data_IF_641352345676
#
_entry.id   IF_641352345676
#
_cell.length_a   1.000
_cell.length_b   1.000
_cell.length_c   1.000
_cell.angle_alpha   90.00
_cell.angle_beta   90.00
_cell.angle_gamma   90.00
#
_symmetry.space_group_name_H-M   'P 1'
#
loop_
_entity.id
_entity.type
_entity.pdbx_description
1 polymer ?
#
# COMPACT_ATOMS: atom_id res chain seq x y z
N UNK A 1 3.34 -11.10 -10.91
CA UNK A 1 2.17 -10.14 -10.37
C UNK A 1 2.86 -9.62 -9.28
N UNK A 2 3.14 -8.05 -9.37
CA UNK A 2 3.62 -7.32 -7.89
C UNK A 2 2.99 -7.55 -6.89
N UNK A 3 1.40 -8.11 -6.81
CA UNK A 3 0.92 -8.51 -5.20
C UNK A 3 -0.15 -9.56 -5.60
N UNK A 4 0.01 -10.80 -4.40
CA UNK A 4 -0.67 -11.70 -4.41
C UNK A 4 -2.40 -11.41 -4.09
N UNK A 5 -3.23 -12.03 -4.46
CA UNK A 5 -5.32 -11.18 -4.12
C UNK A 5 -4.80 -11.96 -1.99
N UNK A 6 -4.11 -13.11 -2.12
CA UNK A 6 -4.10 -13.57 -0.41
C UNK A 6 -3.43 -12.45 0.03
N UNK A 7 -2.36 -11.56 -0.33
CA UNK A 7 -1.73 -10.45 0.59
C UNK A 7 -2.65 -9.17 0.77
N UNK A 8 -3.56 -8.20 -0.47
CA UNK A 8 -4.26 -7.99 -0.28
C UNK A 8 -5.57 -8.56 0.56
N UNK A 9 -6.18 -9.47 0.89
CA UNK A 9 -6.73 -9.74 1.91
C UNK A 9 -6.10 -9.51 3.30
N UNK A 10 -4.77 -9.86 3.08
CA UNK A 10 -4.43 -9.70 4.76
C UNK A 10 -3.94 -8.28 5.08
N UNK A 11 -3.86 -7.73 4.36
CA UNK A 11 -4.41 -5.90 4.79
C UNK A 11 -5.29 -5.67 4.51
N UNK A 12 -5.97 -5.89 4.15
CA UNK A 12 -7.94 -5.59 4.31
C UNK A 12 -8.24 -6.29 5.63
N UNK A 13 -8.06 -7.13 5.96
CA UNK A 13 -9.15 -8.29 7.37
C UNK A 13 -7.89 -8.17 8.32
N UNK A 14 -6.62 -8.00 7.75
CA UNK A 14 -5.65 -8.04 9.02
C UNK A 14 -5.10 -6.85 9.79
N UNK A 15 -4.40 -6.17 8.92
CA UNK A 15 -3.22 -5.20 9.17
C UNK A 15 -4.21 -3.86 9.61
N UNK A 16 -5.24 -3.79 8.01
CA UNK A 16 -6.00 -2.47 8.78
C UNK A 16 -6.70 -2.06 9.73
N UNK A 17 -7.31 -3.64 10.01
CA UNK A 17 -8.32 -3.28 10.82
C UNK A 17 -7.94 -2.70 12.19
N UNK A 18 -7.08 -3.68 12.92
CA UNK A 18 -6.32 -2.60 14.28
C UNK A 18 -6.58 -1.71 14.05
N UNK A 19 -5.80 -0.66 13.49
CA UNK A 19 -5.28 0.84 13.80
C UNK A 19 -7.16 1.54 13.33
N UNK A 20 -7.60 1.03 12.26
CA UNK A 20 -8.78 1.67 12.06
C UNK A 20 -10.11 1.47 13.08
N UNK A 21 -10.05 0.29 13.62
CA UNK A 21 -10.89 0.69 15.41
C UNK A 21 -10.03 1.25 15.89
N UNK A 22 -8.89 1.62 16.22
CA UNK A 22 -7.90 2.17 17.40
C UNK A 22 -8.61 3.89 17.25
N UNK A 23 -8.93 4.05 15.94
CA UNK A 23 -8.89 5.44 15.27
C UNK A 23 -10.82 6.12 15.42
N UNK A 24 -11.54 5.33 16.31
CA UNK A 24 -12.57 5.31 16.97
C UNK A 24 -13.03 6.29 18.68
N UNK A 25 -11.42 5.48 18.56
CA UNK A 25 -11.33 6.02 20.60
C UNK A 25 -10.75 7.41 20.54
N UNK A 26 -10.41 7.97 19.51
CA UNK A 26 -9.64 9.44 19.35
C UNK A 26 -10.36 10.52 19.94
N UNK A 27 -10.16 11.18 20.64
CA UNK A 27 -10.67 12.48 21.40
C UNK A 27 -10.75 13.65 20.23
N UNK A 28 -11.61 14.53 20.41
CA UNK A 28 -12.47 15.37 19.67
C UNK A 28 -10.86 16.60 19.90
N UNK A 29 -11.13 17.09 18.55
CA UNK A 29 -9.70 18.02 17.72
C UNK A 29 -10.49 19.20 18.55
N UNK A 30 -11.58 19.99 18.71
CA UNK A 30 -12.04 21.28 19.02
C UNK A 30 -13.29 20.85 19.63
N UNK A 31 -13.58 22.00 20.71
CA UNK A 31 -14.99 21.62 21.27
C UNK A 31 -16.13 21.53 20.46
N UNK A 32 -16.61 19.98 20.20
CA UNK A 32 -17.75 19.97 19.61
C UNK A 32 -18.98 20.25 20.45
N UNK A 33 -19.20 20.58 21.45
CA UNK A 33 -20.43 20.95 22.10
C UNK A 33 -20.53 22.21 21.85
N UNK A 34 -20.22 23.38 21.19
CA UNK A 34 -19.81 24.56 20.67
C UNK A 34 -20.26 24.55 19.57
N UNK A 35 -20.59 23.82 18.57
CA UNK A 35 -20.78 23.79 17.19
C UNK A 35 -22.45 23.43 17.02
N UNK A 36 -22.91 23.89 15.91
CA UNK A 36 -24.46 23.66 15.67
C UNK A 36 -24.09 22.47 15.08
N UNK A 37 -25.61 21.47 15.16
CA UNK A 37 -25.35 20.01 14.80
C UNK A 37 -25.56 19.91 13.21
N UNK A 38 -24.98 18.85 12.65
CA UNK A 38 -24.56 18.80 11.22
C UNK A 38 -25.73 18.90 10.24
N UNK A 39 -25.50 19.44 9.19
CA UNK A 39 -26.96 19.53 8.27
C UNK A 39 -26.30 18.25 7.35
N UNK A 40 -27.65 17.46 7.09
CA UNK A 40 -27.53 15.63 6.37
C UNK A 40 -27.13 16.74 4.96
N UNK A 41 -28.23 17.26 4.79
CA UNK A 41 -27.86 17.43 2.85
C UNK A 41 -26.46 17.85 2.69
N UNK A 42 -25.39 18.58 3.15
CA UNK A 42 -24.49 19.60 2.97
C UNK A 42 -23.38 18.85 3.62
N UNK A 43 -23.71 18.21 4.90
CA UNK A 43 -21.96 17.69 5.44
C UNK A 43 -22.26 16.19 5.65
N UNK A 44 -21.65 15.55 4.56
CA UNK A 44 -21.74 14.46 4.20
C UNK A 44 -20.71 13.51 5.36
N UNK A 45 -20.94 12.16 5.71
CA UNK A 45 -19.67 11.46 6.43
C UNK A 45 -18.53 11.56 5.04
N UNK A 46 -18.75 10.96 3.59
CA UNK A 46 -18.05 10.83 3.29
C UNK A 46 -18.13 12.00 1.47
N UNK A 47 -17.38 13.15 1.82
CA UNK A 47 -17.00 14.07 0.79
C UNK A 47 -16.08 13.90 -0.26
N UNK A 48 -16.45 14.34 -1.12
CA UNK A 48 -15.44 14.31 -2.71
C UNK A 48 -13.99 14.31 -2.52
N UNK A 49 -14.20 15.77 -1.48
CA UNK A 49 -12.67 16.55 -1.02
C UNK A 49 -12.12 15.12 0.05
N UNK A 50 -12.63 14.45 0.75
CA UNK A 50 -12.16 13.52 1.31
C UNK A 50 -11.80 12.13 0.29
N UNK A 51 -12.29 12.06 -0.63
CA UNK A 51 -11.99 10.60 -1.40
C UNK A 51 -10.64 11.49 -2.64
N UNK A 52 -10.93 12.31 -2.95
CA UNK A 52 -9.78 12.71 -3.69
C UNK A 52 -8.62 12.83 -3.11
N UNK A 53 -8.70 13.42 -1.80
CA UNK A 53 -7.67 13.21 -1.00
C UNK A 53 -6.91 11.65 -0.95
N UNK A 54 -7.79 10.96 -0.09
CA UNK A 54 -7.54 9.56 0.17
C UNK A 54 -6.74 8.57 -1.15
N UNK A 55 -8.26 8.49 -1.79
CA UNK A 55 -7.15 7.86 -3.07
C UNK A 55 -6.40 8.63 -4.16
N UNK A 56 -6.18 9.71 -4.33
CA UNK A 56 -5.60 10.83 -5.46
C UNK A 56 -3.82 10.57 -4.92
N UNK A 57 -4.16 11.06 -3.66
CA UNK A 57 -2.89 11.71 -2.93
C UNK A 57 -2.27 10.46 -2.41
N UNK A 58 -2.76 10.02 -0.94
CA UNK A 58 -2.51 9.04 -0.25
C UNK A 58 -1.97 7.59 -0.90
N UNK A 59 -3.52 7.09 -1.76
CA UNK A 59 -3.37 5.88 -2.66
C UNK A 59 -2.17 5.99 -3.22
N UNK A 60 -1.70 7.41 -4.34
CA UNK A 60 -1.25 6.72 -5.12
C UNK A 60 0.52 6.83 -4.55
N UNK A 61 1.15 7.99 -3.75
CA UNK A 61 2.02 7.22 -2.79
C UNK A 61 2.43 6.07 -2.65
N UNK A 62 1.07 5.54 -1.89
CA UNK A 62 1.60 4.12 -1.89
C UNK A 62 1.52 3.21 -2.40
N UNK A 63 0.47 3.18 -3.77
CA UNK A 63 1.37 2.55 -5.06
C UNK A 63 2.76 2.73 -5.40
N UNK A 64 2.94 3.87 -5.56
CA UNK A 64 4.13 4.09 -5.80
C UNK A 64 5.16 3.75 -4.88
N UNK A 65 5.46 3.81 -3.73
CA UNK A 65 6.27 2.92 -3.24
C UNK A 65 6.40 1.29 -3.14
N UNK A 66 4.83 0.64 -3.10
CA UNK A 66 4.91 -0.56 -3.64
C UNK A 66 5.64 -1.22 -4.47
N UNK A 67 5.32 -0.25 -5.80
CA UNK A 67 6.02 -0.42 -6.94
C UNK A 67 7.50 -0.32 -7.07
N UNK A 68 8.10 0.84 -6.09
CA UNK A 68 9.22 1.04 -6.26
C UNK A 68 10.33 -0.16 -5.27
N UNK A 69 9.13 -1.06 -3.99
CA UNK A 69 9.91 -2.01 -3.53
C UNK A 69 10.02 -3.50 -4.60
N UNK A 70 8.51 -3.01 -5.55
CA UNK A 70 8.69 -4.42 -6.22
C UNK A 70 9.79 -4.56 -7.26
N UNK A 71 10.12 -2.92 -7.65
CA UNK A 71 10.82 -3.33 -8.78
C UNK A 71 12.78 -2.99 -8.81
N UNK A 72 12.89 -2.90 -6.74
CA UNK A 72 14.14 -2.30 -5.80
C UNK A 72 14.31 -4.23 -5.92
N UNK A 73 13.57 -5.18 -5.71
CA UNK A 73 13.82 -6.37 -5.48
C UNK A 73 14.45 -7.11 -6.58
N UNK A 74 13.13 -6.85 -8.00
CA UNK A 74 13.35 -7.32 -9.21
C UNK A 74 14.63 -6.88 -9.45
N UNK A 75 15.32 -5.71 -9.66
CA UNK A 75 16.47 -5.29 -9.91
C UNK A 75 17.61 -5.62 -9.04
N UNK A 76 17.63 -5.90 -7.80
CA UNK A 76 18.45 -6.47 -7.19
C UNK A 76 19.09 -8.11 -7.53
N UNK A 77 17.89 -8.81 -7.81
CA UNK A 77 18.20 -9.94 -8.71
C UNK A 77 18.14 -10.34 -10.13
N UNK A 78 18.28 -9.25 -10.83
CA UNK A 78 18.99 -9.22 -12.09
C UNK A 78 17.86 -8.80 -13.26
N UNK A 79 16.43 -8.44 -12.75
CA UNK A 79 15.77 -7.72 -13.93
C UNK A 79 15.60 -6.75 -13.71
N UNK A 80 15.93 -6.07 -15.15
CA UNK A 80 15.38 -4.58 -15.17
C UNK A 80 14.50 -4.25 -15.75
N UNK A 81 13.89 -3.37 -15.02
CA UNK A 81 12.41 -2.93 -15.33
C UNK A 81 11.96 -2.98 -16.79
N UNK A 82 12.86 -2.54 -17.38
CA UNK A 82 12.58 -2.28 -19.16
C UNK A 82 12.79 -3.94 -19.77
N UNK A 83 13.18 -4.89 -18.99
CA UNK A 83 13.39 -6.31 -19.73
C UNK A 83 12.34 -7.02 -19.19
N UNK A 84 11.54 -6.73 -17.97
CA UNK A 84 10.15 -7.32 -17.32
C UNK A 84 9.01 -6.72 -18.40
N UNK A 85 8.73 -5.87 -19.23
CA UNK A 85 7.40 -5.47 -19.88
C UNK A 85 7.35 -6.90 -20.81
N UNK A 86 5.83 -7.15 -21.02
CA UNK A 86 5.94 -7.97 -21.77
C UNK A 86 5.95 -9.53 -21.23
N UNK A 87 7.31 -9.75 -20.44
CA UNK A 87 7.81 -11.09 -20.41
C UNK A 87 6.67 -12.04 -19.24
N UNK A 88 5.25 -11.48 -19.26
CA UNK A 88 4.25 -12.58 -18.28
C UNK A 88 4.17 -13.47 -18.48
N UNK A 89 4.09 -14.15 -20.25
CA UNK A 89 3.64 -15.53 -20.47
C UNK A 89 4.73 -16.19 -20.36
N UNK A 90 5.97 -15.73 -20.63
CA UNK A 90 7.43 -16.64 -20.15
C UNK A 90 7.14 -17.06 -19.03
N UNK A 91 7.46 -15.86 -17.94
CA UNK A 91 7.39 -16.14 -16.86
C UNK A 91 6.28 -16.95 -16.08
N UNK A 92 5.17 -17.22 -16.27
CA UNK A 92 4.33 -18.38 -15.77
C UNK A 92 4.39 -19.31 -16.76
N UNK A 93 4.94 -19.88 -17.97
CA UNK A 93 5.15 -20.93 -18.26
C UNK A 93 6.25 -21.64 -17.76
N UNK A 94 5.52 -23.11 -17.05
CA UNK A 94 6.29 -23.80 -16.48
C UNK A 94 7.18 -24.34 -17.23
N UNK A 95 6.96 -24.92 -18.77
CA UNK A 95 7.68 -25.89 -19.38
C UNK A 95 9.28 -25.16 -19.79
N UNK A 96 9.35 -24.01 -19.71
CA UNK A 96 10.74 -22.72 -19.59
C UNK A 96 11.53 -23.05 -18.45
N UNK A 97 12.70 -23.40 -18.51
CA UNK A 97 13.14 -23.29 -17.28
C UNK A 97 14.85 -22.99 -17.36
N UNK A 98 14.89 -21.56 -18.45
CA UNK A 98 16.19 -21.33 -18.83
C UNK A 98 15.73 -20.09 -19.30
N UNK A 99 15.08 -19.31 -18.19
CA UNK A 99 14.30 -18.06 -18.79
C UNK A 99 15.62 -16.91 -18.61
N UNK A 100 16.34 -16.31 -19.18
CA UNK A 100 17.39 -15.10 -19.29
C UNK A 100 16.69 -13.93 -18.58
N UNK A 101 17.55 -13.38 -18.03
CA UNK A 101 17.85 -12.43 -16.65
C UNK A 101 18.24 -11.08 -18.03
N UNK A 102 18.13 -9.88 -17.26
CA UNK A 102 19.11 -9.01 -17.85
C UNK A 102 20.82 -9.09 -17.81
N UNK A 103 21.05 -9.85 -17.00
CA UNK A 103 22.58 -10.00 -16.39
C UNK A 103 22.94 -11.61 -17.64
N UNK A 104 22.10 -11.76 -18.09
CA UNK A 104 22.80 -13.36 -18.93
C UNK A 104 22.62 -14.54 -18.10
N UNK A 105 21.68 -14.70 -16.73
CA UNK A 105 21.88 -15.87 -16.04
C UNK A 105 20.25 -16.31 -16.33
N UNK A 106 20.18 -18.11 -16.58
CA UNK A 106 19.42 -18.09 -17.03
C UNK A 106 18.30 -19.34 -15.15
N UNK A 107 17.36 -18.38 -15.34
CA UNK A 107 16.51 -18.74 -14.25
C UNK A 107 14.86 -19.84 -14.39
N UNK A 108 15.41 -21.17 -13.85
CA UNK A 108 14.77 -21.97 -13.02
C UNK A 108 12.79 -21.51 -13.03
N UNK A 109 11.84 -22.61 -13.17
CA UNK A 109 10.09 -21.67 -13.16
C UNK A 109 10.49 -21.91 -11.50
N UNK A 110 11.05 -22.80 -10.81
CA UNK A 110 10.96 -22.69 -9.18
C UNK A 110 11.62 -21.46 -8.82
N UNK A 111 12.72 -21.30 -9.41
CA UNK A 111 13.72 -19.95 -8.75
C UNK A 111 12.71 -19.04 -8.75
N UNK A 112 12.14 -18.44 -10.48
CA UNK A 112 11.24 -18.15 -10.60
C UNK A 112 10.42 -17.34 -9.58
N UNK A 113 9.59 -18.24 -9.41
CA UNK A 113 8.72 -17.86 -8.04
C UNK A 113 8.54 -18.04 -6.86
N UNK A 114 9.95 -18.64 -6.65
CA UNK A 114 10.21 -18.15 -5.42
C UNK A 114 10.54 -16.37 -4.98
N UNK A 115 11.41 -16.23 -6.20
CA UNK A 115 11.35 -14.64 -6.27
C UNK A 115 10.32 -13.76 -6.63
N UNK A 116 9.10 -14.25 -6.86
CA UNK A 116 7.70 -13.80 -7.02
C UNK A 116 7.61 -13.39 -5.87
N UNK A 117 7.22 -14.93 -4.69
CA UNK A 117 6.78 -14.78 -3.62
C UNK A 117 7.60 -13.84 -2.91
N UNK A 118 8.71 -13.51 -2.93
CA UNK A 118 9.58 -12.51 -2.24
C UNK A 118 9.39 -10.93 -2.59
N UNK A 119 9.23 -10.60 -4.00
CA UNK A 119 8.39 -9.54 -4.52
C UNK A 119 7.39 -9.36 -3.93
N UNK A 120 6.07 -10.13 -3.48
CA UNK A 120 5.02 -10.28 -2.92
C UNK A 120 4.61 -9.75 -1.56
N UNK A 121 6.17 -10.55 -0.46
CA UNK A 121 6.46 -10.38 0.58
C UNK A 121 7.16 -8.82 0.92
N UNK A 122 7.93 -8.73 -0.08
CA UNK A 122 8.12 -6.85 -0.06
C UNK A 122 7.66 -5.86 -0.19
N UNK A 123 6.38 -5.99 -1.29
CA UNK A 123 5.41 -5.42 -1.70
C UNK A 123 4.55 -5.00 -0.25
N UNK A 124 4.21 -6.29 0.22
CA UNK A 124 3.23 -6.23 1.61
C UNK A 124 3.67 -5.43 2.67
N UNK A 125 4.76 -6.05 2.90
CA UNK A 125 5.47 -4.75 4.16
C UNK A 125 5.66 -3.62 3.53
N UNK A 126 5.98 -3.01 2.26
CA UNK A 126 6.23 -1.41 2.06
C UNK A 126 4.83 -0.87 2.37
N UNK A 127 3.21 -1.92 2.11
CA UNK A 127 2.13 -0.91 2.11
C UNK A 127 1.84 -0.62 3.78
N UNK A 128 2.38 -2.07 4.49
CA UNK A 128 1.96 -2.09 6.01
C UNK A 128 3.19 -0.68 6.40
N UNK A 129 4.27 -0.42 6.51
CA UNK A 129 5.14 0.44 6.94
C UNK A 129 4.45 1.95 6.75
N UNK A 130 3.75 1.95 4.80
CA UNK A 130 3.12 3.11 4.83
C UNK A 130 2.05 3.45 5.54
N UNK A 131 1.41 2.61 5.80
CA UNK A 131 -0.07 2.52 6.81
C UNK A 131 0.16 3.51 8.18
N UNK A 132 1.27 2.92 9.10
CA UNK A 132 2.27 3.59 10.03
C UNK A 132 1.84 4.91 9.82
N UNK A 133 1.85 5.34 8.61
CA UNK A 133 2.15 7.00 8.75
C UNK A 133 1.07 7.70 8.06
N UNK A 134 0.07 6.91 6.95
CA UNK A 134 -1.25 7.24 7.06
C UNK A 134 -2.35 7.58 8.19
N UNK A 135 -2.00 6.36 9.31
CA UNK A 135 -3.11 6.27 10.56
C UNK A 135 -2.50 7.16 11.34
N UNK A 136 -1.14 7.83 11.27
CA UNK A 136 -0.37 9.02 12.04
C UNK A 136 -1.15 10.26 10.97
N UNK A 137 -1.01 10.12 9.78
CA UNK A 137 -1.68 11.76 9.39
C UNK A 137 -3.54 11.78 9.49
N UNK A 138 -4.29 10.73 9.72
CA UNK A 138 -5.51 10.39 9.69
C UNK A 138 -6.20 9.98 11.65
N UNK A 139 -5.13 10.54 12.59
CA UNK A 139 -5.22 11.12 13.78
C UNK A 139 -5.87 12.47 13.75
N UNK A 140 -5.61 13.41 12.87
CA UNK A 140 -6.41 14.70 13.10
C UNK A 140 -6.57 14.66 11.94
N UNK A 141 -7.61 15.84 11.80
CA UNK A 141 -8.50 16.30 10.12
C UNK A 141 -7.91 17.56 10.15
N UNK A 142 -7.83 18.23 11.28
CA UNK A 142 -7.15 19.84 11.03
C UNK A 142 -6.09 20.68 12.01
N UNK A 143 -6.08 19.94 13.61
CA UNK A 143 -4.80 20.05 14.11
C UNK A 143 -3.42 19.30 13.47
N UNK A 144 -2.53 19.91 14.36
CA UNK A 144 -1.01 19.55 14.38
C UNK A 144 -1.39 17.82 15.33
N UNK A 145 -0.12 17.10 15.11
CA UNK A 145 -0.61 15.85 15.63
C UNK A 145 0.73 16.25 16.50
N UNK A 146 1.23 17.32 16.72
CA UNK A 146 2.28 17.83 17.67
C UNK A 146 1.07 18.62 19.24
N UNK A 147 0.09 19.52 18.36
CA UNK A 147 -0.93 19.87 18.93
C UNK A 147 -1.86 18.95 20.16
N UNK A 148 -2.17 17.59 19.24
CA UNK A 148 -3.07 16.48 19.49
C UNK A 148 -2.57 15.72 20.86
N UNK A 149 -1.89 15.21 20.48
CA UNK A 149 -0.40 14.81 21.62
C UNK A 149 -0.11 15.12 23.01
N UNK A 150 -0.39 16.51 23.00
CA UNK A 150 0.06 17.12 24.53
C UNK A 150 -1.06 17.37 25.43
N UNK A 151 -2.13 16.64 24.97
CA UNK A 151 -3.80 16.48 26.01
C UNK A 151 -4.16 15.34 26.42
#
# INVERSE_FOLDING_TARGET
LPLSLVAILMIDLGTDLWPAISLAYEVAETDIMQRPPRNPQYDRLVNTRLVLFSYLQVGVFQMYAGFVTYFAIMMANGWKPLHLLFQRELWDCETVNDLEDSYGQQWTYAARKGLEASCHSGYFFAVVALQWSDILISKTRKNSIVMQGTE
#
